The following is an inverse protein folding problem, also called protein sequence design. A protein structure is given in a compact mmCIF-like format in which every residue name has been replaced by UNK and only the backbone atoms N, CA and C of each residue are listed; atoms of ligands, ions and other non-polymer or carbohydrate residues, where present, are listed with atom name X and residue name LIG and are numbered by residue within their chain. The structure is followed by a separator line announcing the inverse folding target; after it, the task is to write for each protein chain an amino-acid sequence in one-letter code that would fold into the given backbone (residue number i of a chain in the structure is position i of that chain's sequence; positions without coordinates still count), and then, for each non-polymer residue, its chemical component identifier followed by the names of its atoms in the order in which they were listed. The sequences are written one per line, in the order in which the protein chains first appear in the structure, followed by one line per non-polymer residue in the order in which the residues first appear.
data_IF_446422071827
#
_entry.id   IF_446422071827
#
_cell.length_a   1.000
_cell.length_b   1.000
_cell.length_c   1.000
_cell.angle_alpha   90.00
_cell.angle_beta   90.00
_cell.angle_gamma   90.00
#
_symmetry.space_group_name_H-M   'P 1'
#
loop_
_entity.id
_entity.type
_entity.pdbx_description
1 polymer ?
#
# COMPACT_ATOMS: atom_id res chain seq x y z
N UNK A 1 -25.28 -56.38 3.12
CA UNK A 1 -26.02 -55.62 2.70
C UNK A 1 -25.81 -54.12 2.93
N UNK A 2 -26.37 -53.37 2.16
CA UNK A 2 -26.00 -51.92 3.08
C UNK A 2 -27.50 -51.44 3.62
N UNK A 3 -27.04 -50.63 4.51
CA UNK A 3 -27.92 -50.01 5.84
C UNK A 3 -29.29 -49.51 4.56
N UNK A 4 -30.34 -49.36 5.08
CA UNK A 4 -31.59 -48.66 4.40
C UNK A 4 -32.26 -47.70 5.32
N UNK A 5 -32.01 -45.95 4.74
CA UNK A 5 -32.85 -45.51 5.63
C UNK A 5 -34.31 -46.32 5.83
N UNK A 6 -34.56 -46.13 7.47
CA UNK A 6 -36.03 -46.33 7.35
C UNK A 6 -37.02 -45.32 6.91
N UNK A 7 -36.97 -44.01 6.80
CA UNK A 7 -37.48 -43.04 6.29
C UNK A 7 -37.98 -42.78 4.81
N UNK A 8 -36.87 -42.85 3.55
CA UNK A 8 -37.04 -43.25 2.36
C UNK A 8 -36.68 -44.57 1.88
N UNK A 9 -36.25 -45.56 2.96
CA UNK A 9 -35.80 -46.93 1.87
C UNK A 9 -35.03 -46.64 1.30
N UNK A 10 -34.02 -45.86 0.77
CA UNK A 10 -32.72 -45.75 -0.03
C UNK A 10 -31.73 -46.49 0.62
N UNK A 11 -30.89 -46.49 0.21
CA UNK A 11 -29.05 -47.25 0.86
C UNK A 11 -28.07 -45.94 1.16
N UNK A 12 -28.13 -45.85 2.87
CA UNK A 12 -27.02 -45.39 3.28
C UNK A 12 -25.51 -45.32 2.59
N UNK A 13 -25.17 -44.61 1.75
CA UNK A 13 -23.95 -44.38 1.53
C UNK A 13 -23.12 -43.49 2.32
N UNK A 14 -21.88 -44.21 2.54
CA UNK A 14 -20.71 -43.73 3.10
C UNK A 14 -20.39 -42.21 2.99
N UNK A 15 -20.65 -41.92 1.46
CA UNK A 15 -19.96 -40.57 0.75
C UNK A 15 -21.16 -39.42 1.30
N UNK A 16 -22.15 -39.72 1.77
CA UNK A 16 -23.25 -38.60 1.75
C UNK A 16 -23.48 -38.16 3.11
N UNK A 17 -23.79 -37.13 3.32
CA UNK A 17 -23.90 -35.96 4.77
C UNK A 17 -24.27 -37.17 5.98
N UNK A 18 -23.93 -37.52 6.83
CA UNK A 18 -24.39 -37.80 7.74
C UNK A 18 -25.89 -39.02 8.11
N UNK A 19 -25.17 -40.48 8.50
CA UNK A 19 -25.79 -41.50 8.66
C UNK A 19 -26.32 -41.32 10.47
N UNK A 20 -27.19 -41.65 11.14
CA UNK A 20 -27.54 -41.56 12.42
C UNK A 20 -28.30 -42.87 12.58
N UNK A 21 -28.24 -43.28 13.42
CA UNK A 21 -29.28 -44.53 14.24
C UNK A 21 -29.45 -44.26 15.51
N UNK A 22 -30.88 -44.61 15.84
CA UNK A 22 -32.03 -44.49 16.77
C UNK A 22 -31.14 -45.51 17.57
N UNK A 23 -31.12 -45.13 18.94
CA UNK A 23 -30.68 -45.47 20.10
C UNK A 23 -31.73 -47.03 20.68
N UNK A 24 -32.79 -46.22 20.40
CA UNK A 24 -34.04 -47.43 20.76
C UNK A 24 -34.76 -48.51 19.85
N UNK A 25 -34.53 -48.05 18.66
CA UNK A 25 -35.10 -49.49 17.90
C UNK A 25 -34.43 -50.04 16.59
N UNK A 26 -32.82 -48.95 17.17
CA UNK A 26 -31.15 -49.79 15.98
C UNK A 26 -31.43 -49.57 14.64
N UNK A 27 -32.41 -48.64 13.92
CA UNK A 27 -32.41 -48.20 12.65
C UNK A 27 -31.95 -47.22 12.53
N UNK A 28 -31.39 -47.11 11.07
CA UNK A 28 -30.88 -46.20 10.22
C UNK A 28 -31.58 -45.34 9.66
N UNK A 29 -30.88 -43.33 9.64
CA UNK A 29 -31.69 -42.35 9.65
C UNK A 29 -30.30 -41.91 8.43
N UNK A 30 -30.73 -41.29 7.35
CA UNK A 30 -29.96 -40.13 6.73
C UNK A 30 -30.36 -39.19 7.73
N UNK A 31 -29.23 -38.34 8.01
CA UNK A 31 -29.54 -37.22 8.78
C UNK A 31 -30.66 -35.54 8.42
N UNK A 32 -30.63 -35.68 6.58
CA UNK A 32 -31.60 -35.02 5.97
C UNK A 32 -33.32 -35.26 6.55
N UNK A 33 -33.20 -36.93 6.09
CA UNK A 33 -34.60 -37.16 6.44
C UNK A 33 -35.16 -37.64 7.27
N UNK A 34 -34.23 -36.80 8.79
CA UNK A 34 -34.94 -36.86 9.50
C UNK A 34 -34.90 -35.03 10.69
N UNK A 35 -34.64 -34.33 9.65
CA UNK A 35 -34.17 -32.95 9.11
C UNK A 35 -33.48 -32.42 10.71
N UNK A 36 -32.16 -33.33 10.72
CA UNK A 36 -30.82 -33.24 11.64
C UNK A 36 -30.35 -32.03 10.56
N UNK A 37 -29.48 -31.20 10.92
CA UNK A 37 -28.01 -30.57 9.82
C UNK A 37 -26.71 -30.60 10.45
N UNK A 38 -25.74 -30.25 9.74
CA UNK A 38 -24.15 -30.31 10.39
C UNK A 38 -24.36 -30.51 11.56
N UNK A 39 -24.40 -29.29 12.24
CA UNK A 39 -24.11 -29.00 13.42
C UNK A 39 -25.20 -29.62 14.95
N UNK A 40 -26.22 -29.62 14.41
CA UNK A 40 -26.70 -31.23 15.20
C UNK A 40 -26.02 -32.65 15.15
N UNK A 41 -26.00 -32.79 13.89
CA UNK A 41 -24.99 -34.17 13.99
C UNK A 41 -23.64 -33.88 14.89
N UNK A 42 -22.88 -32.64 14.95
CA UNK A 42 -21.36 -32.53 15.61
C UNK A 42 -21.84 -32.22 17.00
N UNK A 43 -22.73 -32.18 17.60
CA UNK A 43 -23.23 -31.86 19.04
C UNK A 43 -23.35 -33.05 19.05
N UNK A 44 -23.95 -33.76 18.62
CA UNK A 44 -24.55 -35.48 18.85
C UNK A 44 -23.25 -36.09 19.00
N UNK A 45 -22.07 -36.13 18.44
CA UNK A 45 -21.08 -36.78 18.41
C UNK A 45 -20.48 -36.30 19.81
N UNK A 46 -20.05 -35.05 19.92
CA UNK A 46 -19.52 -34.44 21.04
C UNK A 46 -20.56 -35.01 22.21
N UNK A 47 -21.50 -34.65 22.40
CA UNK A 47 -21.49 -34.79 23.85
C UNK A 47 -22.21 -36.41 24.13
N UNK A 48 -22.21 -37.69 23.18
CA UNK A 48 -22.44 -38.83 22.90
C UNK A 48 -23.84 -39.18 23.42
N UNK A 49 -24.80 -37.76 23.31
CA UNK A 49 -26.12 -38.56 23.78
C UNK A 49 -26.71 -39.01 22.56
N UNK A 50 -27.46 -39.57 23.06
CA UNK A 50 -28.40 -41.17 22.72
C UNK A 50 -29.75 -40.27 21.90
N UNK A 51 -29.57 -40.06 20.27
CA UNK A 51 -30.14 -39.61 19.40
C UNK A 51 -31.28 -41.14 19.64
N UNK A 52 -32.64 -40.08 19.41
CA UNK A 52 -34.07 -40.89 19.27
C UNK A 52 -35.07 -40.39 18.39
N UNK A 53 -35.35 -41.15 16.98
CA UNK A 53 -36.48 -40.72 15.95
C UNK A 53 -37.40 -40.33 16.85
N UNK A 54 -38.20 -39.97 16.06
CA UNK A 54 -39.57 -39.63 16.23
C UNK A 54 -40.88 -40.54 17.00
N UNK A 55 -40.54 -41.69 16.02
CA UNK A 55 -41.40 -42.71 16.81
C UNK A 55 -41.02 -42.98 17.90
N UNK A 56 -40.00 -43.21 18.37
CA UNK A 56 -39.31 -44.04 19.74
C UNK A 56 -39.49 -43.34 20.88
N UNK A 57 -39.10 -41.60 20.08
CA UNK A 57 -39.55 -40.53 21.32
C UNK A 57 -41.08 -40.28 21.36
N UNK A 58 -41.99 -40.53 20.74
CA UNK A 58 -43.89 -40.65 21.04
C UNK A 58 -43.96 -41.90 21.99
N UNK A 59 -43.66 -42.70 21.95
CA UNK A 59 -43.97 -44.06 22.50
C UNK A 59 -43.45 -43.54 24.34
N UNK A 60 -42.04 -43.15 24.06
CA UNK A 60 -41.37 -42.94 25.70
C UNK A 60 -41.90 -42.31 26.24
N UNK A 61 -43.23 -40.69 25.82
CA UNK A 61 -43.86 -40.35 26.12
C UNK A 61 -44.97 -40.84 26.30
N UNK A 62 -45.88 -41.65 25.73
CA UNK A 62 -46.85 -42.43 26.23
C UNK A 62 -46.69 -43.43 27.55
N UNK A 63 -45.84 -44.23 27.27
CA UNK A 63 -45.06 -44.80 28.32
C UNK A 63 -45.25 -44.17 30.09
N UNK A 64 -44.35 -43.24 29.59
CA UNK A 64 -44.77 -42.38 30.94
C UNK A 64 -45.90 -42.18 31.30
N UNK A 65 -46.53 -41.20 30.75
CA UNK A 65 -47.94 -41.33 31.23
C UNK A 65 -49.22 -42.35 31.50
N UNK A 66 -48.70 -43.86 31.12
CA UNK A 66 -49.52 -45.17 31.00
C UNK A 66 -49.06 -45.72 32.13
N UNK A 67 -48.31 -45.45 32.99
CA UNK A 67 -48.37 -46.23 34.18
C UNK A 67 -48.96 -45.45 35.39
N UNK A 68 -49.54 -44.34 35.32
CA UNK A 68 -50.91 -44.02 36.18
C UNK A 68 -51.94 -44.73 35.84
N UNK A 69 -51.93 -46.12 36.53
CA UNK A 69 -53.11 -46.79 36.59
C UNK A 69 -53.90 -46.46 37.68
N UNK A 70 -55.74 -45.97 37.02
CA UNK A 70 -56.11 -45.13 37.87
C UNK A 70 -56.96 -46.44 38.55
N UNK A 71 -56.68 -46.43 39.82
CA UNK A 71 -57.17 -47.28 40.93
C UNK A 71 -57.99 -46.34 41.87
N UNK A 72 -59.45 -46.80 42.20
CA UNK A 72 -60.12 -45.42 42.89
C UNK A 72 -59.01 -44.97 44.22
N UNK A 73 -59.41 -43.68 44.57
CA UNK A 73 -58.32 -42.98 45.93
C UNK A 73 -59.58 -43.81 46.89
N UNK A 74 -58.62 -44.16 47.74
CA UNK A 74 -59.30 -45.21 48.77
C UNK A 74 -58.63 -43.78 50.13
N UNK A 75 -59.09 -42.74 50.40
CA UNK A 75 -59.04 -41.55 51.51
C UNK A 75 -57.71 -42.22 52.20
N UNK A 76 -56.47 -42.09 52.37
CA UNK A 76 -55.65 -42.73 53.12
C UNK A 76 -55.41 -41.10 53.74
N UNK A 77 -55.56 -41.17 55.28
CA UNK A 77 -55.44 -40.20 55.54
C UNK A 77 -54.04 -39.50 55.73
N UNK A 78 -53.98 -38.31 55.30
CA UNK A 78 -52.73 -37.17 55.25
C UNK A 78 -51.73 -37.62 56.14
N UNK A 79 -50.70 -38.39 56.09
CA UNK A 79 -50.03 -38.36 57.46
C UNK A 79 -49.27 -37.46 57.43
N UNK A 80 -48.56 -37.16 59.25
CA UNK A 80 -47.60 -35.93 59.21
C UNK A 80 -46.52 -36.04 58.28
N UNK A 81 -45.94 -37.43 58.15
CA UNK A 81 -44.81 -37.85 56.86
C UNK A 81 -44.89 -37.51 55.51
N UNK A 82 -46.01 -37.43 55.24
CA UNK A 82 -46.56 -36.62 53.46
C UNK A 82 -46.56 -35.20 53.68
N UNK A 83 -47.06 -34.40 54.89
CA UNK A 83 -46.55 -32.64 54.92
C UNK A 83 -45.12 -32.73 55.08
N UNK A 84 -44.63 -32.99 55.87
CA UNK A 84 -42.94 -33.35 56.11
C UNK A 84 -42.21 -33.48 55.07
N UNK A 85 -42.67 -34.69 53.80
CA UNK A 85 -42.11 -34.45 52.90
C UNK A 85 -42.28 -33.70 51.69
N UNK A 86 -43.42 -32.91 51.67
CA UNK A 86 -43.81 -32.18 50.59
C UNK A 86 -43.34 -30.55 51.00
N UNK A 87 -43.74 -30.22 52.79
CA UNK A 87 -42.40 -29.49 53.04
C UNK A 87 -41.28 -29.28 53.01
N UNK A 88 -40.31 -30.00 53.02
CA UNK A 88 -38.76 -30.57 52.28
C UNK A 88 -38.93 -29.74 50.76
N UNK A 89 -40.11 -30.64 49.86
CA UNK A 89 -40.10 -30.66 48.31
C UNK A 89 -40.28 -29.04 48.26
N UNK A 90 -40.65 -28.32 48.60
CA UNK A 90 -41.17 -27.40 48.85
C UNK A 90 -39.85 -26.04 48.83
N UNK A 91 -39.38 -26.37 49.97
CA UNK A 91 -37.79 -25.66 50.33
C UNK A 91 -36.70 -26.28 49.45
N UNK A 92 -36.44 -27.23 48.67
CA UNK A 92 -35.83 -27.85 47.73
C UNK A 92 -35.96 -26.35 46.13
N UNK A 93 -37.09 -27.08 46.21
CA UNK A 93 -37.51 -25.98 44.71
C UNK A 93 -37.47 -24.10 45.38
N UNK A 94 -37.78 -23.73 46.30
CA UNK A 94 -37.72 -22.39 46.52
C UNK A 94 -36.05 -22.18 46.57
N UNK A 95 -35.15 -22.80 47.01
CA UNK A 95 -33.84 -23.10 46.91
C UNK A 95 -33.20 -22.93 45.36
N UNK A 96 -33.77 -23.64 44.21
CA UNK A 96 -33.24 -23.84 43.19
C UNK A 96 -34.06 -22.46 42.19
N UNK A 97 -35.34 -21.70 42.72
CA UNK A 97 -35.71 -20.95 41.52
C UNK A 97 -34.77 -19.90 42.40
N UNK A 98 -34.45 -20.27 43.76
CA UNK A 98 -33.33 -18.37 44.22
C UNK A 98 -32.41 -18.98 43.32
N UNK A 99 -31.40 -20.16 43.18
CA UNK A 99 -30.26 -20.29 42.39
C UNK A 99 -30.40 -19.67 40.73
N UNK A 100 -31.42 -19.73 40.19
CA UNK A 100 -31.83 -19.98 38.82
C UNK A 100 -32.25 -18.40 38.60
N UNK A 101 -32.65 -17.46 39.70
CA UNK A 101 -32.82 -16.35 39.47
C UNK A 101 -31.38 -15.74 39.54
N UNK A 102 -30.48 -16.37 40.71
CA UNK A 102 -29.12 -15.83 40.42
C UNK A 102 -28.30 -15.41 39.11
N UNK A 103 -28.64 -16.91 38.55
CA UNK A 103 -27.92 -17.52 37.33
C UNK A 103 -28.45 -16.54 36.11
N UNK A 104 -29.72 -16.39 36.33
CA UNK A 104 -30.51 -15.12 35.16
C UNK A 104 -29.79 -14.33 35.14
N UNK A 105 -29.84 -13.86 36.50
CA UNK A 105 -29.23 -12.05 36.71
C UNK A 105 -27.60 -11.84 35.92
N UNK A 106 -26.86 -13.01 36.45
CA UNK A 106 -25.74 -13.20 35.63
C UNK A 106 -25.60 -13.32 34.55
N UNK A 107 -26.44 -13.85 33.86
CA UNK A 107 -26.49 -14.10 32.62
C UNK A 107 -26.87 -13.19 31.78
N UNK A 108 -28.03 -11.97 32.26
CA UNK A 108 -28.00 -10.85 31.84
C UNK A 108 -26.92 -10.21 31.42
N UNK A 109 -26.69 -9.93 32.89
CA UNK A 109 -24.82 -8.80 32.98
C UNK A 109 -24.31 -9.33 32.05
N UNK A 110 -23.93 -9.77 31.58
CA UNK A 110 -23.14 -11.34 30.68
C UNK A 110 -23.64 -10.42 29.07
N UNK A 111 -24.69 -10.95 28.71
CA UNK A 111 -25.00 -10.62 27.55
C UNK A 111 -25.19 -8.33 27.69
N UNK A 112 -25.65 -7.82 28.48
CA UNK A 112 -25.06 -6.17 28.63
C UNK A 112 -23.72 -6.25 28.24
N UNK A 113 -22.50 -6.32 28.82
CA UNK A 113 -21.04 -7.16 28.26
C UNK A 113 -20.82 -7.27 27.16
N UNK A 114 -21.52 -8.61 26.54
CA UNK A 114 -21.10 -8.98 25.09
C UNK A 114 -21.59 -7.36 24.12
N UNK A 115 -23.26 -7.33 24.75
CA UNK A 115 -22.91 -5.81 23.81
C UNK A 115 -22.56 -4.58 23.55
N UNK A 116 -21.54 -3.81 24.73
CA UNK A 116 -20.97 -2.90 24.53
C UNK A 116 -19.54 -3.20 23.81
N UNK A 117 -18.98 -4.47 24.07
CA UNK A 117 -17.92 -5.07 22.94
C UNK A 117 -18.17 -4.88 21.64
N UNK A 118 -19.57 -5.76 21.57
CA UNK A 118 -19.81 -5.37 20.28
C UNK A 118 -20.26 -4.20 19.06
N UNK A 119 -20.37 -3.30 20.52
CA UNK A 119 -20.96 -1.81 19.63
C UNK A 119 -19.73 -1.23 19.27
N UNK A 120 -18.74 -1.69 20.44
CA UNK A 120 -17.55 -1.21 20.34
C UNK A 120 -16.67 -1.77 18.99
N UNK A 121 -16.77 -2.68 18.57
CA UNK A 121 -16.07 -3.34 17.16
C UNK A 121 -16.87 -2.77 16.01
N UNK A 122 -18.27 -2.26 16.00
CA UNK A 122 -19.24 -1.72 15.27
C UNK A 122 -18.88 -0.19 14.78
N UNK A 123 -18.01 0.04 15.72
CA UNK A 123 -17.55 1.52 16.07
C UNK A 123 -16.24 1.44 15.25
N UNK A 124 -15.14 0.06 15.54
CA UNK A 124 -13.75 0.36 15.48
C UNK A 124 -13.59 -0.08 14.03
N UNK A 125 -14.73 -0.89 13.24
CA UNK A 125 -14.69 -1.44 12.59
C UNK A 125 -14.36 -0.90 11.16
N UNK A 126 -15.23 -0.19 10.93
CA UNK A 126 -15.38 1.12 9.69
C UNK A 126 -14.22 2.29 9.80
N UNK A 127 -13.30 2.49 10.91
CA UNK A 127 -12.15 2.94 10.94
C UNK A 127 -11.58 2.08 10.66
N UNK A 128 -11.21 1.05 10.58
CA UNK A 128 -9.97 0.53 10.48
C UNK A 128 -10.09 0.50 8.73
N UNK A 129 -11.27 0.32 8.15
CA UNK A 129 -11.25 0.08 6.36
C UNK A 129 -10.94 0.95 6.18
N UNK A 130 -11.53 2.67 6.42
CA UNK A 130 -11.16 4.01 5.91
C UNK A 130 -9.88 4.03 6.38
N UNK A 131 -8.86 3.75 7.42
CA UNK A 131 -7.83 3.90 7.23
C UNK A 131 -6.84 3.25 6.21
N UNK A 132 -7.44 1.67 5.93
CA UNK A 132 -6.99 1.01 5.27
C UNK A 132 -7.17 1.67 3.79
N UNK A 133 -8.10 2.06 3.26
CA UNK A 133 -8.50 2.34 2.08
C UNK A 133 -7.53 3.76 2.03
N UNK A 134 -7.70 4.69 2.63
CA UNK A 134 -6.96 5.72 2.87
C UNK A 134 -5.09 5.59 1.98
N UNK A 135 -4.70 4.36 3.09
CA UNK A 135 -3.19 3.61 2.99
C UNK A 135 -3.30 3.36 1.69
N UNK A 136 -3.96 2.66 1.00
CA UNK A 136 -4.30 1.89 -0.21
C UNK A 136 -3.99 3.04 -1.36
N UNK A 137 -4.79 4.16 -1.20
CA UNK A 137 -4.87 5.10 -2.13
C UNK A 137 -3.38 5.50 -2.29
N UNK A 138 -3.25 6.27 -1.36
CA UNK A 138 -1.45 6.50 -1.16
C UNK A 138 -0.37 5.53 -1.38
N UNK A 139 -0.54 4.20 -1.50
CA UNK A 139 0.40 2.83 -2.06
C UNK A 139 0.22 3.38 -3.44
N UNK A 140 -0.71 3.47 -4.05
CA UNK A 140 -1.28 3.62 -5.30
C UNK A 140 -0.32 5.15 -6.34
N UNK A 141 -0.65 6.24 -5.53
CA UNK A 141 -0.21 7.68 -5.75
C UNK A 141 1.21 7.46 -5.39
N UNK A 142 2.11 6.87 -4.94
CA UNK A 142 3.35 6.37 -4.82
C UNK A 142 3.95 5.52 -5.60
N UNK A 143 3.04 4.65 -6.18
CA UNK A 143 3.33 3.33 -6.98
C UNK A 143 4.00 4.51 -8.46
N UNK A 144 2.58 5.59 -8.95
CA UNK A 144 2.72 6.12 -10.01
C UNK A 144 3.50 7.32 -10.04
N UNK A 145 4.06 7.57 -8.71
CA UNK A 145 5.59 8.89 -8.39
C UNK A 145 7.17 8.07 -8.64
N UNK A 146 7.07 6.99 -8.29
CA UNK A 146 7.80 5.96 -8.80
C UNK A 146 8.25 5.63 -9.77
N UNK A 147 7.20 5.13 -11.11
CA UNK A 147 6.97 5.12 -12.32
C UNK A 147 7.96 6.71 -13.40
N UNK A 148 7.33 7.46 -12.50
CA UNK A 148 7.64 8.88 -12.91
C UNK A 148 9.29 9.09 -12.63
N UNK A 149 9.47 9.00 -11.74
CA UNK A 149 11.24 9.28 -11.49
C UNK A 149 11.91 8.14 -11.61
N UNK A 150 11.31 6.61 -12.09
CA UNK A 150 11.99 5.84 -12.61
C UNK A 150 12.47 6.38 -14.36
N UNK A 151 11.40 7.07 -14.86
CA UNK A 151 11.41 7.42 -15.95
C UNK A 151 12.24 8.16 -16.72
N UNK A 152 12.10 9.87 -15.23
CA UNK A 152 13.42 10.34 -15.11
C UNK A 152 14.84 10.45 -14.93
N UNK A 153 15.16 9.22 -13.94
CA UNK A 153 16.36 8.90 -14.40
C UNK A 153 17.08 7.66 -15.35
N UNK A 154 15.91 7.46 -16.43
CA UNK A 154 16.48 6.46 -17.79
C UNK A 154 16.84 7.83 -18.54
N UNK A 155 15.97 8.88 -18.35
CA UNK A 155 16.44 9.79 -19.48
C UNK A 155 17.82 10.90 -18.77
N UNK A 156 18.06 10.99 -17.35
CA UNK A 156 19.30 11.40 -17.06
C UNK A 156 20.45 10.52 -17.47
N UNK A 157 20.33 9.28 -17.24
CA UNK A 157 21.12 8.06 -17.81
C UNK A 157 21.35 8.50 -19.02
N UNK A 158 20.50 8.88 -20.42
CA UNK A 158 20.89 8.38 -21.42
C UNK A 158 21.90 9.91 -21.65
N UNK A 159 21.72 11.09 -21.04
CA UNK A 159 22.09 12.06 -21.59
C UNK A 159 23.67 12.19 -21.36
N UNK A 160 24.28 11.62 -20.61
CA UNK A 160 25.81 11.39 -20.45
C UNK A 160 26.34 10.98 -21.98
N UNK A 161 25.54 9.79 -22.53
CA UNK A 161 25.88 9.11 -23.54
C UNK A 161 25.95 10.64 -24.72
N UNK A 162 24.72 10.99 -25.42
CA UNK A 162 24.44 11.66 -25.71
C UNK A 162 25.52 13.10 -25.94
N UNK A 163 25.43 13.34 -24.74
CA UNK A 163 26.49 14.71 -24.66
C UNK A 163 28.24 14.36 -24.82
N UNK A 164 28.24 13.02 -24.36
CA UNK A 164 29.89 12.56 -24.87
C UNK A 164 29.67 12.45 -26.28
N UNK A 165 29.17 11.80 -27.54
CA UNK A 165 29.29 12.00 -28.61
C UNK A 165 29.22 13.36 -29.66
N UNK A 166 28.26 14.25 -28.62
CA UNK A 166 28.65 15.21 -29.07
C UNK A 166 29.84 16.52 -28.81
N UNK A 167 30.39 16.02 -27.51
CA UNK A 167 31.67 16.37 -27.31
C UNK A 167 32.56 16.03 -27.77
N UNK A 168 32.63 14.52 -28.94
CA UNK A 168 33.19 13.50 -29.33
C UNK A 168 33.57 14.32 -31.13
N UNK A 169 32.02 14.68 -31.22
CA UNK A 169 32.01 15.43 -32.73
C UNK A 169 32.71 16.80 -32.34
N UNK A 170 32.61 17.49 -31.65
CA UNK A 170 32.90 18.55 -31.30
C UNK A 170 34.36 18.78 -31.61
N UNK A 171 35.31 17.73 -30.60
CA UNK A 171 36.65 17.41 -31.02
C UNK A 171 37.17 17.16 -32.21
N UNK A 172 36.29 16.20 -33.12
CA UNK A 172 36.94 16.46 -34.45
C UNK A 172 36.46 17.14 -34.99
N UNK A 173 35.52 17.95 -35.30
CA UNK A 173 35.61 19.05 -35.57
C UNK A 173 36.57 20.14 -35.89
N UNK A 174 37.28 20.59 -34.46
CA UNK A 174 38.28 21.41 -33.68
C UNK A 174 39.40 21.35 -34.00
N UNK A 175 39.81 19.76 -33.51
CA UNK A 175 41.39 19.35 -33.99
C UNK A 175 41.73 19.76 -35.60
N UNK A 176 40.76 19.44 -36.59
CA UNK A 176 41.62 19.51 -37.92
C UNK A 176 41.60 21.09 -37.90
N UNK A 177 41.06 22.19 -37.24
CA UNK A 177 41.29 23.80 -37.37
C UNK A 177 42.75 24.01 -36.83
N UNK A 178 42.97 23.53 -35.94
CA UNK A 178 44.35 23.91 -34.71
C UNK A 178 45.81 23.94 -36.08
N UNK A 179 45.63 23.23 -36.32
CA UNK A 179 46.73 22.76 -38.03
C UNK A 179 46.53 24.44 -38.90
N UNK A 180 45.60 24.33 -39.97
CA UNK A 180 45.34 25.93 -40.58
C UNK A 180 45.32 26.95 -39.91
N UNK A 181 45.21 27.13 -38.66
CA UNK A 181 45.34 28.65 -38.15
C UNK A 181 46.45 28.76 -37.57
N UNK A 182 46.91 27.54 -37.13
CA UNK A 182 48.80 27.88 -36.76
C UNK A 182 49.44 28.17 -38.27
N UNK A 183 49.26 27.47 -39.28
CA UNK A 183 49.73 27.25 -40.50
C UNK A 183 49.81 28.74 -41.24
N UNK A 184 48.29 29.22 -41.33
CA UNK A 184 48.14 30.72 -41.67
C UNK A 184 48.31 31.85 -40.91
N UNK A 185 48.71 31.77 -39.45
CA UNK A 185 49.38 32.53 -38.52
C UNK A 185 51.01 32.84 -39.17
N UNK A 186 51.58 31.30 -39.04
CA UNK A 186 53.22 31.26 -39.09
C UNK A 186 52.98 31.75 -40.63
N UNK A 187 52.41 31.88 -42.10
CA UNK A 187 52.27 32.76 -43.16
C UNK A 187 52.24 34.19 -42.96
N UNK A 188 51.23 34.71 -42.83
CA UNK A 188 50.72 36.13 -42.36
C UNK A 188 51.36 36.95 -41.41
N UNK A 189 52.32 36.18 -40.25
CA UNK A 189 52.97 36.88 -40.05
C UNK A 189 54.04 37.66 -40.04
N UNK A 190 55.38 36.98 -41.09
CA UNK A 190 56.49 37.70 -42.05
C UNK A 190 56.10 38.52 -42.88
N UNK A 191 54.70 37.96 -44.21
CA UNK A 191 54.14 38.57 -44.66
C UNK A 191 54.21 40.22 -44.21
N UNK A 192 53.12 40.47 -43.23
CA UNK A 192 52.80 41.87 -42.49
C UNK A 192 53.75 42.39 -42.04
N UNK A 193 55.11 41.88 -41.33
CA UNK A 193 56.12 42.40 -41.16
C UNK A 193 56.56 43.02 -42.47
N UNK A 194 56.94 42.28 -43.62
CA UNK A 194 57.50 42.61 -44.98
C UNK A 194 57.03 43.58 -45.04
N UNK A 195 55.52 44.07 -45.22
CA UNK A 195 54.91 45.09 -45.96
C UNK A 195 55.02 46.33 -44.83
N UNK A 196 55.07 46.21 -43.66
CA UNK A 196 55.40 47.42 -42.52
C UNK A 196 56.69 47.70 -42.65
N UNK A 197 57.73 46.80 -42.94
CA UNK A 197 59.09 47.49 -43.00
C UNK A 197 59.23 48.53 -44.19
N UNK A 198 58.70 47.93 -45.56
CA UNK A 198 58.47 48.25 -46.84
C UNK A 198 57.78 49.86 -46.60
N UNK A 199 56.89 50.12 -46.10
CA UNK A 199 56.17 51.23 -45.68
C UNK A 199 56.79 52.25 -45.26
N UNK A 200 57.57 51.93 -44.28
CA UNK A 200 58.36 52.20 -43.15
C UNK A 200 59.38 53.32 -44.36
N UNK A 201 59.98 52.09 -44.76
CA UNK A 201 61.13 52.42 -45.63
C UNK A 201 61.13 53.58 -46.52
N UNK A 202 59.79 53.59 -47.08
CA UNK A 202 58.83 54.36 -47.98
C UNK A 202 58.88 55.56 -47.40
N UNK A 203 58.21 55.44 -46.18
CA UNK A 203 58.12 56.83 -45.47
C UNK A 203 59.34 57.41 -45.16
N UNK A 204 60.61 56.75 -44.00
CA UNK A 204 61.55 57.12 -44.01
C UNK A 204 62.44 58.33 -45.06
N UNK A 205 62.08 57.56 -46.31
CA UNK A 205 62.90 57.89 -47.60
C UNK A 205 62.33 59.34 -47.99
N UNK A 206 61.28 59.25 -48.19
CA UNK A 206 60.11 60.40 -48.41
C UNK A 206 60.32 61.43 -47.38
N UNK A 207 60.64 61.03 -46.55
CA UNK A 207 60.85 62.23 -45.14
C UNK A 207 62.62 62.86 -45.42
N UNK A 208 63.06 62.11 -45.75
CA UNK A 208 64.72 62.54 -46.23
C UNK A 208 64.94 63.23 -47.89
N UNK A 209 63.69 63.06 -48.56
CA UNK A 209 63.67 63.40 -49.53
C UNK A 209 63.03 64.58 -49.40
N UNK A 210 62.05 64.99 -48.04
CA UNK A 210 61.23 66.15 -48.12
C UNK A 210 62.54 67.27 -47.66
N UNK A 211 63.35 66.35 -46.86
CA UNK A 211 64.63 67.32 -45.84
C UNK A 211 65.47 68.03 -47.13
N UNK A 212 65.82 66.99 -48.02
CA UNK A 212 66.68 67.82 -48.81
C UNK A 212 66.10 68.86 -49.66
N UNK A 213 64.60 68.79 -49.77
CA UNK A 213 63.83 69.87 -50.77
C UNK A 213 63.71 71.17 -49.60
N UNK A 214 63.84 70.57 -48.59
CA UNK A 214 63.91 71.84 -47.46
C UNK A 214 65.46 72.58 -46.95
N UNK A 215 66.03 71.92 -47.26
CA UNK A 215 67.95 72.37 -46.45
C UNK A 215 68.52 73.52 -48.58
N UNK A 216 67.15 72.92 -49.54
CA UNK A 216 67.42 73.80 -50.58
C UNK A 216 66.72 74.98 -50.97
N UNK A 217 65.87 75.70 -50.19
CA UNK A 217 65.47 77.02 -50.04
C UNK A 217 65.38 77.71 -48.54
N UNK A 218 65.75 78.62 -48.37
CA UNK A 218 65.91 79.42 -46.50
C UNK A 218 65.11 80.58 -46.83
N UNK A 219 64.12 79.97 -46.29
CA UNK A 219 63.22 81.36 -45.89
C UNK A 219 62.79 80.83 -44.57
N UNK A 220 62.88 81.62 -43.44
CA UNK A 220 62.31 81.71 -41.91
C UNK A 220 60.01 82.04 -42.30
N UNK A 221 59.61 80.89 -41.44
CA UNK A 221 58.72 81.51 -40.68
C UNK A 221 58.09 80.57 -39.85
N UNK A 222 57.25 81.19 -38.43
CA UNK A 222 57.04 80.99 -37.37
C UNK A 222 55.79 80.53 -37.12
N UNK A 223 55.55 79.15 -36.51
CA UNK A 223 54.60 79.13 -35.90
C UNK A 223 55.05 77.78 -34.94
N UNK A 224 55.42 78.14 -33.74
CA UNK A 224 54.76 78.02 -32.68
C UNK A 224 53.22 77.48 -32.67
N UNK A 225 53.24 76.70 -31.24
CA UNK A 225 52.83 75.41 -30.78
C UNK A 225 51.43 75.26 -31.00
N UNK A 226 50.74 73.98 -31.10
CA UNK A 226 50.10 73.06 -30.63
C UNK A 226 50.27 71.55 -30.27
N UNK A 227 51.01 72.01 -29.03
CA UNK A 227 50.65 70.37 -28.24
C UNK A 227 49.61 70.11 -27.74
N UNK A 228 48.31 68.97 -28.96
CA UNK A 228 47.15 68.41 -28.59
C UNK A 228 48.22 67.21 -27.89
N UNK A 229 47.48 67.32 -26.87
CA UNK A 229 47.70 65.83 -26.19
C UNK A 229 47.10 64.08 -26.54
N UNK A 230 48.23 63.11 -26.61
CA UNK A 230 47.97 61.80 -27.29
C UNK A 230 46.63 61.20 -26.38
N UNK A 231 46.06 60.63 -27.04
CA UNK A 231 44.63 59.67 -26.76
C UNK A 231 45.49 58.76 -25.87
N UNK A 232 45.32 58.60 -24.74
CA UNK A 232 45.92 57.57 -23.86
C UNK A 232 44.21 56.50 -24.22
N UNK A 233 44.69 55.27 -24.70
CA UNK A 233 43.35 54.07 -24.83
C UNK A 233 43.00 54.11 -23.34
N UNK A 234 42.17 53.89 -22.98
CA UNK A 234 41.82 53.62 -21.26
C UNK A 234 41.85 52.03 -21.47
N UNK A 235 42.48 50.83 -20.93
CA UNK A 235 41.83 49.96 -20.91
C UNK A 235 40.40 49.55 -19.87
N UNK A 236 38.91 49.68 -20.87
CA UNK A 236 38.13 49.23 -19.73
C UNK A 236 38.03 47.93 -19.67
N UNK A 237 38.32 47.63 -17.88
CA UNK A 237 38.34 46.70 -17.17
C UNK A 237 36.42 46.27 -17.14
N UNK A 238 36.37 45.53 -17.71
CA UNK A 238 34.90 44.49 -17.23
C UNK A 238 34.75 44.52 -16.00
N UNK A 239 33.90 44.97 -15.19
CA UNK A 239 33.27 44.32 -14.09
C UNK A 239 32.37 42.67 -14.02
N UNK A 240 33.23 42.01 -13.49
CA UNK A 240 32.39 40.91 -13.15
C UNK A 240 31.65 40.74 -12.73
N UNK A 241 30.27 41.12 -13.10
CA UNK A 241 29.17 40.62 -12.38
C UNK A 241 28.71 39.55 -11.89
N UNK A 242 29.43 39.06 -10.76
CA UNK A 242 28.35 37.99 -10.28
C UNK A 242 26.72 37.68 -9.62
N UNK A 243 26.46 37.23 -10.34
CA UNK A 243 24.72 36.75 -9.84
C UNK A 243 24.22 35.56 -10.48
N UNK A 244 24.22 34.46 -10.14
CA UNK A 244 23.73 33.35 -10.27
C UNK A 244 24.38 32.22 -9.04
#
# INVERSE_FOLDING_TARGET
MPAKCLTCTNPITPSFNGSIICTVCQKDFHAECVELNAVDLDFLELSKNAWKCQVCLSKSRLRNYSTQSLTPPTETPITTKHFHELMQAIQAMAADLSGMKESYSLLKADIGTIREYQSTLETQFPTVREHLETHSNALSEHGVLIDANTENIQELEASPSAIEVRVTALVDEVNPLDVPTSSAISKSTPEILTRVKRSHNIMIKGIAASEDRLNGDMILRRCVNHIAPTPTYAIETFPIGSDF
#
